data_IF_014006258855
#
_entry.id   IF_014006258855
#
_cell.length_a   1.000
_cell.length_b   1.000
_cell.length_c   1.000
_cell.angle_alpha   90.00
_cell.angle_beta   90.00
_cell.angle_gamma   90.00
#
_symmetry.space_group_name_H-M   'P 1'
#
loop_
_entity.id
_entity.type
_entity.pdbx_description
1 polymer ?
#
# COMPACT_ATOMS: atom_id res chain seq x y z
N UNK A 1 -1.84 18.45 8.32
CA UNK A 1 -2.37 17.93 8.73
C UNK A 1 -2.63 16.03 8.26
N UNK A 2 -3.33 15.82 7.43
CA UNK A 2 -3.07 14.78 6.34
C UNK A 2 -1.99 14.03 6.16
N UNK A 3 -0.61 14.73 5.61
CA UNK A 3 0.54 14.35 5.41
C UNK A 3 1.21 13.76 6.73
N UNK A 4 1.14 14.19 7.98
CA UNK A 4 1.34 13.72 9.39
C UNK A 4 1.26 12.57 9.85
N UNK A 5 -0.39 12.06 9.72
CA UNK A 5 -0.40 10.45 10.01
C UNK A 5 0.25 9.65 9.32
N UNK A 6 0.58 9.96 8.07
CA UNK A 6 1.24 8.63 7.74
C UNK A 6 2.66 9.42 7.38
N UNK A 7 3.51 10.04 8.35
CA UNK A 7 4.93 10.41 8.53
C UNK A 7 4.95 9.82 9.88
N UNK A 8 3.93 9.89 10.80
CA UNK A 8 3.76 9.25 11.86
C UNK A 8 3.85 7.31 12.11
N UNK A 9 3.52 7.07 10.93
CA UNK A 9 3.16 5.88 10.52
C UNK A 9 4.20 4.82 9.81
N UNK A 10 5.43 6.18 9.43
CA UNK A 10 6.65 5.38 8.74
C UNK A 10 7.62 4.36 9.38
N UNK A 11 8.38 3.93 8.41
CA UNK A 11 9.67 2.85 8.57
C UNK A 11 9.71 3.17 10.11
N UNK A 12 10.29 3.71 10.86
CA UNK A 12 10.97 4.26 12.08
C UNK A 12 9.62 3.75 13.46
N UNK A 13 8.35 3.74 12.86
CA UNK A 13 7.62 3.42 14.09
C UNK A 13 7.25 2.27 13.57
N UNK A 14 7.26 1.51 12.59
CA UNK A 14 7.19 0.11 12.56
C UNK A 14 8.24 -0.71 13.29
N UNK A 15 9.85 -0.05 12.89
CA UNK A 15 10.87 -1.01 13.27
C UNK A 15 10.84 -1.24 14.62
N UNK A 16 10.14 0.46 15.50
CA UNK A 16 10.48 0.32 16.71
C UNK A 16 9.27 0.02 17.68
N UNK A 17 8.63 -1.01 17.24
CA UNK A 17 7.34 -1.68 18.04
C UNK A 17 7.11 -2.89 17.83
N UNK A 18 6.45 -3.47 18.57
CA UNK A 18 6.17 -5.09 19.07
C UNK A 18 5.44 -5.55 17.38
N UNK A 19 5.39 -6.64 17.16
CA UNK A 19 4.98 -7.50 16.04
C UNK A 19 3.23 -6.73 15.88
N UNK A 20 2.61 -7.26 17.00
CA UNK A 20 1.49 -7.25 17.24
C UNK A 20 0.99 -5.04 16.91
N UNK A 21 1.91 -4.30 17.82
CA UNK A 21 1.58 -2.75 17.35
C UNK A 21 1.64 -2.66 15.91
N UNK A 22 2.93 -3.11 15.08
CA UNK A 22 3.09 -2.97 14.00
C UNK A 22 1.69 -3.24 12.79
N UNK A 23 1.12 -4.34 13.06
CA UNK A 23 -0.11 -5.08 12.44
C UNK A 23 -1.17 -3.87 12.66
N UNK A 24 -1.79 -3.25 13.78
CA UNK A 24 -2.84 -2.68 14.33
C UNK A 24 -1.96 -1.15 13.58
N UNK A 25 -0.85 -0.60 13.68
CA UNK A 25 -0.70 0.55 13.07
C UNK A 25 -1.07 0.38 10.98
N UNK A 26 -0.50 -0.85 10.57
CA UNK A 26 -0.82 -1.00 9.24
C UNK A 26 -2.75 -0.68 9.00
N UNK A 27 -3.46 -1.86 9.42
CA UNK A 27 -4.46 -1.36 9.70
C UNK A 27 -4.99 0.25 9.97
N UNK A 28 -4.55 0.54 11.08
CA UNK A 28 -5.04 2.18 11.04
C UNK A 28 -4.47 2.85 9.74
N UNK A 29 -3.36 3.18 8.80
CA UNK A 29 -2.85 3.34 7.86
C UNK A 29 -4.34 3.34 6.58
N UNK A 30 -4.54 1.80 6.30
CA UNK A 30 -5.78 0.95 5.76
C UNK A 30 -7.01 2.39 6.25
N UNK A 31 -7.08 2.12 7.57
CA UNK A 31 -8.37 2.89 7.88
C UNK A 31 -8.55 4.53 7.23
N UNK A 32 -6.97 5.00 7.20
CA UNK A 32 -6.84 6.37 6.92
C UNK A 32 -7.10 6.43 4.95
N UNK A 33 -6.49 5.81 4.55
CA UNK A 33 -6.31 5.45 3.37
C UNK A 33 -8.06 5.43 3.08
N UNK A 34 -8.42 4.46 3.12
CA UNK A 34 -10.23 4.42 2.53
C UNK A 34 -10.63 5.47 2.89
N UNK A 35 -10.32 6.53 4.05
CA UNK A 35 -11.34 7.53 4.49
C UNK A 35 -10.50 9.12 3.65
N UNK A 36 -9.50 8.89 2.53
CA UNK A 36 -9.31 10.09 1.91
C UNK A 36 -10.25 10.98 1.12
N UNK A 37 -10.56 11.90 1.19
CA UNK A 37 -12.01 12.53 0.67
C UNK A 37 -11.46 12.84 -1.14
N UNK A 38 -9.79 12.41 -1.49
CA UNK A 38 -9.42 12.24 -2.90
C UNK A 38 -9.86 10.91 -3.48
N UNK A 39 -10.68 9.93 -2.71
CA UNK A 39 -10.74 8.95 -4.14
C UNK A 39 -12.72 9.16 -4.39
N UNK A 40 -13.55 10.19 -3.97
CA UNK A 40 -14.53 10.66 -3.84
C UNK A 40 -14.38 11.79 -5.11
N UNK A 41 -13.15 11.90 -6.14
CA UNK A 41 -13.40 12.98 -7.22
C UNK A 41 -13.39 12.08 -8.20
N UNK A 42 -13.72 12.50 -9.14
CA UNK A 42 -13.44 11.97 -10.14
C UNK A 42 -11.76 12.95 -11.10
N UNK A 43 -11.45 13.90 -10.95
CA UNK A 43 -10.06 14.61 -11.26
C UNK A 43 -9.90 14.97 -10.05
N UNK A 44 -8.39 15.21 -10.03
CA UNK A 44 -7.65 15.89 -8.39
C UNK A 44 -6.85 16.87 -9.04
N UNK A 45 -7.31 18.09 -8.44
CA UNK A 45 -6.60 19.26 -8.31
C UNK A 45 -4.90 18.71 -8.14
N UNK A 46 -4.65 19.69 -8.66
CA UNK A 46 -2.95 19.94 -8.57
C UNK A 46 -2.23 20.11 -6.94
N UNK A 47 -3.04 20.64 -6.21
CA UNK A 47 -2.65 20.80 -5.15
C UNK A 47 -3.19 19.55 -4.18
N UNK A 48 -3.98 18.70 -4.71
CA UNK A 48 -4.04 17.82 -4.01
C UNK A 48 -3.51 16.90 -4.65
N UNK A 49 -2.94 16.23 -5.80
CA UNK A 49 -2.21 15.33 -6.49
C UNK A 49 -0.97 15.64 -6.21
N UNK A 50 -0.57 16.70 -5.63
CA UNK A 50 0.87 16.78 -5.00
C UNK A 50 1.03 16.20 -3.58
N UNK A 51 -0.42 16.47 -2.98
CA UNK A 51 -0.33 15.83 -1.40
C UNK A 51 -0.79 14.72 -1.24
N UNK A 52 -1.45 13.77 -2.61
CA UNK A 52 -1.41 12.52 -2.89
C UNK A 52 -0.09 11.93 -2.95
N UNK A 53 0.82 12.25 -3.40
CA UNK A 53 2.39 12.22 -3.75
C UNK A 53 2.72 11.96 -2.85
N UNK A 54 3.00 12.88 -2.18
CA UNK A 54 3.56 13.25 -0.71
C UNK A 54 3.34 12.35 0.61
N UNK A 55 2.18 11.60 0.13
CA UNK A 55 1.36 10.47 1.27
C UNK A 55 2.16 9.39 0.73
N UNK A 56 1.94 9.11 -0.81
CA UNK A 56 2.44 7.46 -1.09
C UNK A 56 3.69 7.84 -0.58
N UNK A 57 4.84 8.47 -1.52
CA UNK A 57 5.93 8.57 -0.49
C UNK A 57 6.50 8.57 0.98
N UNK A 58 6.01 9.04 1.16
CA UNK A 58 6.09 9.22 2.39
C UNK A 58 6.06 7.49 3.30
N UNK A 59 4.78 6.82 2.62
CA UNK A 59 4.54 5.88 2.84
C UNK A 59 4.99 4.32 2.28
N UNK A 60 5.48 4.55 1.19
CA UNK A 60 6.67 3.72 0.28
C UNK A 60 7.63 3.03 1.26
N UNK A 61 8.28 3.45 2.04
CA UNK A 61 9.44 2.60 2.75
C UNK A 61 8.98 1.65 3.79
N UNK A 62 7.71 2.37 4.54
CA UNK A 62 6.56 1.57 5.20
C UNK A 62 6.40 -0.08 4.82
N UNK A 63 6.05 0.52 3.30
CA UNK A 63 5.29 -0.71 2.55
C UNK A 63 6.31 -1.79 2.12
N UNK A 64 7.68 -1.14 2.21
CA UNK A 64 9.05 -2.06 1.68
C UNK A 64 9.06 -2.57 2.83
N UNK A 65 9.05 -2.11 4.15
CA UNK A 65 9.81 -2.98 5.50
C UNK A 65 8.72 -3.81 5.60
N UNK A 66 7.36 -3.49 5.92
CA UNK A 66 6.64 -4.92 6.24
C UNK A 66 6.62 -5.31 4.98
N UNK A 67 6.76 -5.50 3.72
CA UNK A 67 6.48 -6.84 2.75
C UNK A 67 7.79 -7.77 3.13
N UNK A 68 8.95 -6.51 3.52
CA UNK A 68 9.98 -7.41 3.61
C UNK A 68 10.36 -8.42 4.87
N UNK A 69 9.46 -8.37 5.85
CA UNK A 69 9.61 -9.27 6.75
C UNK A 69 9.30 -10.65 6.71
N UNK A 70 9.82 -11.22 6.18
CA UNK A 70 9.61 -12.86 5.83
C UNK A 70 8.61 -13.59 6.72
N UNK A 71 8.69 -13.65 8.08
CA UNK A 71 8.65 -14.66 9.35
C UNK A 71 7.35 -13.18 10.07
N UNK A 72 6.79 -12.46 9.40
CA UNK A 72 5.53 -11.86 9.76
C UNK A 72 4.35 -11.84 9.30
N UNK A 73 4.03 -12.79 8.71
CA UNK A 73 2.89 -13.28 7.76
C UNK A 73 1.47 -11.80 7.51
N UNK A 74 0.89 -11.72 9.43
CA UNK A 74 -0.12 -10.94 9.29
C UNK A 74 0.61 -9.00 9.12
N UNK A 75 1.80 -8.93 9.13
CA UNK A 75 2.13 -7.48 8.91
C UNK A 75 1.79 -7.20 7.13
N UNK A 76 2.56 -8.43 6.65
CA UNK A 76 2.57 -8.46 5.08
C UNK A 76 1.23 -8.65 4.70
N UNK A 77 0.65 -9.41 4.59
CA UNK A 77 -0.93 -9.48 4.51
C UNK A 77 -1.90 -8.26 4.46
N UNK A 78 -1.34 -7.15 6.04
CA UNK A 78 -2.08 -5.77 5.85
C UNK A 78 -1.39 -4.57 4.99
N UNK A 79 0.05 -5.00 4.70
CA UNK A 79 0.79 -4.48 3.90
C UNK A 79 -0.07 -4.54 2.01
N UNK A 80 -0.38 -5.65 1.80
CA UNK A 80 -0.89 -6.16 0.65
C UNK A 80 -2.13 -5.59 0.54
N UNK A 81 -2.71 -5.34 1.97
CA UNK A 81 -4.64 -4.82 1.89
C UNK A 81 -4.16 -3.34 2.00
N UNK A 82 -3.55 -3.21 2.17
CA UNK A 82 -3.17 -1.20 1.47
C UNK A 82 -2.94 -0.72 0.58
N UNK A 83 -1.72 -1.96 -0.17
CA UNK A 83 -1.30 -1.68 -1.23
C UNK A 83 -2.13 -1.61 -2.51
N UNK A 84 -3.18 -2.98 -2.52
CA UNK A 84 -4.35 -3.04 -2.76
C UNK A 84 -5.33 -2.02 -2.86
N UNK A 85 -5.79 -1.51 -1.92
CA UNK A 85 -6.51 -0.63 -1.79
C UNK A 85 -5.83 0.62 -2.84
N UNK A 86 -4.75 1.24 -2.32
CA UNK A 86 -4.04 2.30 -2.96
C UNK A 86 -4.15 2.06 -4.73
N UNK A 87 -3.90 1.26 -5.09
CA UNK A 87 -4.05 0.84 -6.30
C UNK A 87 -5.02 0.73 -7.04
N UNK A 88 -6.36 0.11 -6.67
CA UNK A 88 -7.87 0.44 -6.71
C UNK A 88 -8.15 2.00 -7.09
N UNK A 89 -7.84 2.45 -6.02
CA UNK A 89 -8.18 4.33 -5.60
C UNK A 89 -7.42 4.97 -6.92
N UNK A 90 -6.66 5.02 -7.08
CA UNK A 90 -5.32 5.78 -8.53
C UNK A 90 -5.53 5.11 -9.47
N UNK A 91 -6.30 3.78 -9.42
CA UNK A 91 -6.87 3.35 -11.42
C UNK A 91 -8.36 4.43 -10.81
N UNK A 92 -9.00 4.33 -10.25
CA UNK A 92 -10.10 4.99 -10.04
C UNK A 92 -10.51 6.28 -10.81
N UNK A 93 -9.27 7.01 -9.92
CA UNK A 93 -9.35 8.53 -10.35
C UNK A 93 -8.25 8.69 -11.49
N UNK A 94 -7.16 7.64 -12.15
CA UNK A 94 -6.77 8.13 -13.15
C UNK A 94 -5.26 8.42 -12.85
N UNK A 95 -4.86 8.03 -11.93
CA UNK A 95 -3.70 8.79 -11.28
C UNK A 95 -2.36 7.76 -11.61
N UNK A 96 -1.96 7.79 -12.33
CA UNK A 96 -1.33 6.69 -13.26
C UNK A 96 0.43 6.45 -12.91
N UNK A 97 0.97 8.07 -12.31
CA UNK A 97 2.38 7.96 -11.82
C UNK A 97 2.31 7.17 -10.40
N UNK A 98 1.50 7.53 -9.61
CA UNK A 98 1.01 6.78 -8.68
C UNK A 98 0.34 4.85 -8.65
N UNK A 99 0.18 4.75 -9.54
CA UNK A 99 -0.16 3.49 -9.86
C UNK A 99 1.10 2.70 -10.01
N UNK A 100 1.70 3.36 -11.42
CA UNK A 100 3.43 2.63 -11.32
C UNK A 100 4.19 2.14 -10.10
N UNK A 101 3.96 3.53 -9.29
CA UNK A 101 5.03 3.28 -8.14
C UNK A 101 4.55 2.26 -6.78
N UNK A 102 3.10 1.67 -6.63
CA UNK A 102 2.59 0.87 -6.04
C UNK A 102 2.84 -0.52 -6.97
N UNK A 103 2.77 -0.33 -8.22
CA UNK A 103 2.88 -1.90 -8.77
C UNK A 103 4.15 -2.15 -9.09
N UNK A 104 5.56 -1.22 -9.25
CA UNK A 104 6.46 -1.02 -8.78
C UNK A 104 7.26 -2.37 -7.64
N UNK A 105 6.87 -1.42 -6.37
CA UNK A 105 6.79 -2.05 -5.28
C UNK A 105 6.58 -3.56 -4.63
N UNK A 106 4.99 -3.56 -5.50
CA UNK A 106 4.45 -5.16 -5.56
C UNK A 106 5.74 -6.07 -6.22
N UNK A 107 5.88 -5.79 -7.36
CA UNK A 107 6.87 -6.40 -8.15
C UNK A 107 8.34 -6.50 -7.71
N UNK A 108 8.86 -5.53 -6.49
CA UNK A 108 10.17 -5.67 -6.29
C UNK A 108 9.99 -7.16 -5.14
N UNK A 109 9.10 -7.21 -4.57
CA UNK A 109 8.80 -8.20 -3.58
C UNK A 109 7.99 -9.77 -3.97
N UNK A 110 8.01 -9.31 -5.46
CA UNK A 110 6.98 -10.66 -6.32
C UNK A 110 7.79 -12.00 -5.96
N UNK A 111 8.90 -12.32 -5.93
CA UNK A 111 9.38 -13.58 -5.34
C UNK A 111 9.43 -14.20 -4.45
N UNK A 112 9.53 -13.04 -3.11
CA UNK A 112 9.29 -13.45 -1.91
C UNK A 112 8.05 -13.97 -0.95
N UNK A 113 7.33 -12.93 -1.87
CA UNK A 113 5.75 -13.29 -1.49
C UNK A 113 5.32 -15.08 -2.50
N UNK A 114 5.69 -15.33 -3.56
CA UNK A 114 5.19 -16.17 -4.05
C UNK A 114 5.98 -17.27 -3.04
N UNK A 115 6.89 -17.62 -2.62
CA UNK A 115 7.48 -18.16 -1.94
C UNK A 115 7.11 -18.40 -0.40
N UNK A 116 5.89 -17.55 -0.20
CA UNK A 116 5.18 -17.53 1.23
C UNK A 116 3.90 -18.56 0.72
N UNK A 117 3.76 -19.72 1.97
CA UNK A 117 2.80 -20.66 1.90
C UNK A 117 1.42 -20.25 2.75
N UNK A 118 1.52 -19.30 3.09
CA UNK A 118 0.62 -18.88 4.02
C UNK A 118 -0.65 -18.58 3.24
N UNK A 119 -1.97 -19.06 2.97
CA UNK A 119 -2.87 -19.02 2.62
C UNK A 119 -3.77 -17.54 2.17
N UNK A 120 -3.45 -16.62 3.85
CA UNK A 120 -3.92 -15.26 3.23
C UNK A 120 -2.94 -14.64 2.53
N UNK A 121 -1.23 -14.98 2.47
CA UNK A 121 -0.73 -14.20 1.63
C UNK A 121 -0.67 -14.36 0.43
N UNK A 122 -1.28 -16.21 -0.02
CA UNK A 122 -1.50 -16.51 -1.63
C UNK A 122 -2.53 -15.57 -2.20
N UNK A 123 -3.36 -15.74 -1.24
CA UNK A 123 -4.83 -14.72 -2.08
C UNK A 123 -4.31 -13.51 -2.06
N UNK A 124 -3.97 -12.78 -1.63
CA UNK A 124 -3.28 -11.43 -1.31
C UNK A 124 -2.84 -10.99 -2.55
N UNK A 125 -1.13 -12.40 -3.19
CA UNK A 125 -0.53 -12.40 -4.12
C UNK A 125 -1.37 -12.43 -5.42
N UNK A 126 -2.45 -13.12 -5.17
CA UNK A 126 -3.39 -13.54 -6.89
C UNK A 126 -4.50 -12.06 -7.02
N UNK A 127 -4.96 -11.50 -6.14
CA UNK A 127 -5.95 -10.61 -6.28
C UNK A 127 -4.93 -9.53 -6.67
N UNK A 128 -3.81 -9.11 -6.09
CA UNK A 128 -2.50 -8.28 -6.43
C UNK A 128 -2.38 -8.63 -8.27
N UNK A 129 -2.10 -9.84 -8.72
CA UNK A 129 -1.55 -10.09 -9.93
C UNK A 129 -2.37 -9.93 -10.90
N UNK A 130 -4.28 -10.37 -10.62
CA UNK A 130 -5.04 -10.23 -11.46
C UNK A 130 -5.09 -8.60 -11.59
N UNK A 131 -5.59 -7.86 -10.58
CA UNK A 131 -5.51 -6.51 -11.06
C UNK A 131 -4.26 -5.44 -11.48
N UNK A 132 -3.47 -6.08 -11.80
CA UNK A 132 -1.88 -5.38 -12.45
C UNK A 132 -2.24 -5.80 -13.71
N UNK A 133 -3.00 -7.52 -13.98
CA UNK A 133 -3.15 -7.95 -15.54
C UNK A 133 -4.05 -7.46 -16.25
N UNK A 134 -4.66 -7.06 -15.72
CA UNK A 134 -6.15 -6.45 -16.59
C UNK A 134 -5.47 -5.00 -16.80
N UNK A 135 -4.76 -4.25 -15.94
CA UNK A 135 -4.67 -3.02 -15.84
C UNK A 135 -3.80 -3.11 -17.63
N UNK A 136 -3.08 -4.19 -17.89
CA UNK A 136 -2.43 -4.21 -19.15
C UNK A 136 -3.16 -4.98 -20.36
N UNK A 137 -4.47 -4.69 -20.00
CA UNK A 137 -5.55 -5.30 -21.15
C UNK A 137 -6.34 -4.02 -21.63
N UNK A 138 -6.45 -2.94 -20.87
CA UNK A 138 -7.02 -1.64 -20.91
C UNK A 138 -6.57 -0.98 -21.94
#
# INVERSE_FOLDING_TARGET
>A
FREQVVAQCGVSCLENNTRSVQVKIMMAVFNYFEKLSFWDKTELPDSERVALRNIIDKFVPAMKYALGISKHTQLRKEALNVLLLLARNCKKINETVELTVLETIFKQHLEELNKDNSPEIKSRVVDMKEFFNDLCKD
#
